data_IF_726506596322
#
_entry.id   IF_726506596322
#
_cell.length_a   1.000
_cell.length_b   1.000
_cell.length_c   1.000
_cell.angle_alpha   90.00
_cell.angle_beta   90.00
_cell.angle_gamma   90.00
#
_symmetry.space_group_name_H-M   'P 1'
#
loop_
_entity.id
_entity.type
_entity.pdbx_description
1 polymer ?
#
# COMPACT_ATOMS: atom_id res chain seq x y z
N UNK A 1 16.00 44.30 -25.31
CA UNK A 1 14.53 44.02 -24.16
C UNK A 1 13.86 43.14 -24.97
N UNK A 2 14.16 42.02 -25.09
CA UNK A 2 13.07 40.56 -25.70
C UNK A 2 13.42 39.62 -24.62
N UNK A 3 14.39 39.28 -23.54
CA UNK A 3 14.88 37.87 -23.32
C UNK A 3 14.36 37.41 -21.59
N UNK A 4 13.32 38.32 -21.04
CA UNK A 4 12.79 37.95 -19.87
C UNK A 4 11.51 37.31 -20.24
N UNK A 5 10.58 37.26 -21.01
CA UNK A 5 9.21 36.79 -21.51
C UNK A 5 9.04 35.92 -21.40
N UNK A 6 9.92 34.86 -21.08
CA UNK A 6 9.70 32.86 -21.26
C UNK A 6 10.03 32.59 -19.81
N UNK A 7 10.19 33.10 -18.85
CA UNK A 7 10.59 32.63 -17.67
C UNK A 7 9.69 32.13 -16.89
N UNK A 8 8.53 32.84 -17.10
CA UNK A 8 7.15 32.80 -15.82
C UNK A 8 6.11 32.36 -16.24
N UNK A 9 5.89 31.08 -17.91
CA UNK A 9 5.32 30.54 -18.11
C UNK A 9 4.35 29.00 -17.48
N UNK A 10 5.90 28.38 -17.17
CA UNK A 10 6.27 27.16 -16.21
C UNK A 10 5.63 27.18 -14.77
N UNK A 11 5.79 28.47 -14.41
CA UNK A 11 5.29 28.20 -13.05
C UNK A 11 3.85 28.65 -12.62
N UNK A 12 3.38 29.38 -13.83
CA UNK A 12 1.85 30.06 -13.96
C UNK A 12 1.23 28.85 -14.42
N UNK A 13 1.96 27.99 -15.31
CA UNK A 13 0.77 26.61 -15.62
C UNK A 13 0.82 26.00 -14.45
N UNK A 14 1.79 25.81 -13.11
CA UNK A 14 1.74 24.58 -12.18
C UNK A 14 0.69 25.37 -11.22
N UNK A 15 0.93 26.44 -10.96
CA UNK A 15 -0.12 27.44 -10.17
C UNK A 15 -1.24 27.41 -10.40
N UNK A 16 -1.88 27.96 -11.75
CA UNK A 16 -3.44 27.64 -12.36
C UNK A 16 -3.78 26.42 -11.98
N UNK A 17 -2.89 25.09 -12.30
CA UNK A 17 -3.33 23.43 -11.98
C UNK A 17 -4.05 23.03 -10.81
N UNK A 18 -2.75 23.69 -9.54
CA UNK A 18 -3.69 23.65 -8.60
C UNK A 18 -4.84 23.98 -7.96
N UNK A 19 -5.21 25.47 -8.59
CA UNK A 19 -6.18 26.51 -8.12
C UNK A 19 -7.36 25.13 -8.76
N UNK A 20 -7.33 25.36 -9.79
CA UNK A 20 -8.68 24.33 -10.61
C UNK A 20 -8.61 23.00 -9.79
N UNK A 21 -7.65 22.46 -9.61
CA UNK A 21 -7.78 21.40 -8.40
C UNK A 21 -8.47 21.74 -7.22
N UNK A 22 -8.37 22.30 -6.36
CA UNK A 22 -8.70 23.01 -5.75
C UNK A 22 -10.32 23.40 -5.72
N UNK A 23 -10.50 23.99 -6.62
CA UNK A 23 -11.92 24.70 -7.01
C UNK A 23 -12.97 23.50 -7.51
N UNK A 24 -12.41 22.49 -8.10
CA UNK A 24 -13.22 21.20 -8.41
C UNK A 24 -13.13 20.27 -7.14
N UNK A 25 -12.26 20.13 -6.47
CA UNK A 25 -12.94 19.57 -5.06
C UNK A 25 -13.60 20.59 -4.11
N UNK A 26 -13.72 21.43 -3.79
CA UNK A 26 -14.36 22.15 -3.13
C UNK A 26 -16.16 22.26 -3.57
N UNK A 27 -16.33 22.57 -5.43
CA UNK A 27 -17.36 22.57 -5.93
C UNK A 27 -17.99 20.92 -5.16
N UNK A 28 -17.08 19.88 -5.86
CA UNK A 28 -17.75 18.51 -5.19
C UNK A 28 -18.03 18.43 -3.94
N UNK A 29 -17.78 18.75 -2.81
CA UNK A 29 -17.86 18.65 -1.65
C UNK A 29 -19.00 19.28 -1.12
N UNK A 30 -19.35 20.73 -2.01
CA UNK A 30 -20.55 21.38 -1.71
C UNK A 30 -21.58 20.92 -2.55
N UNK A 31 -21.34 20.33 -3.59
CA UNK A 31 -22.59 19.19 -3.90
C UNK A 31 -23.26 18.35 -3.49
N UNK A 32 -22.20 17.50 -2.44
CA UNK A 32 -22.76 16.50 -1.83
C UNK A 32 -23.01 17.20 -0.31
N UNK A 33 -22.76 18.21 0.14
CA UNK A 33 -23.58 18.70 1.27
C UNK A 33 -25.23 19.30 0.89
N UNK A 34 -25.33 19.63 -0.45
CA UNK A 34 -26.47 19.95 -1.28
C UNK A 34 -27.42 18.74 -1.00
N UNK A 35 -26.68 17.74 -1.82
CA UNK A 35 -27.59 16.39 -1.85
C UNK A 35 -27.97 15.72 -0.69
N UNK A 36 -26.81 16.34 0.36
CA UNK A 36 -27.59 15.55 1.69
C UNK A 36 -28.40 16.62 2.95
N UNK A 37 -28.55 17.87 2.35
CA UNK A 37 -29.45 18.84 2.92
C UNK A 37 -30.97 18.22 2.49
N UNK A 38 -30.88 18.50 0.28
CA UNK A 38 -31.98 18.09 -0.02
C UNK A 38 -32.62 16.34 0.49
N UNK A 39 -31.91 15.26 1.01
CA UNK A 39 -32.06 13.91 1.22
C UNK A 39 -33.03 14.24 2.57
N UNK A 40 -32.32 15.31 3.69
CA UNK A 40 -32.87 15.25 4.86
C UNK A 40 -34.30 15.86 4.97
N UNK A 41 -34.16 17.07 3.89
CA UNK A 41 -36.06 17.83 3.57
C UNK A 41 -36.96 16.78 2.88
N UNK A 42 -36.25 15.90 2.16
CA UNK A 42 -37.58 14.74 1.82
C UNK A 42 -37.62 14.01 2.80
N UNK A 43 -36.83 13.60 3.84
CA UNK A 43 -37.26 12.70 4.95
C UNK A 43 -38.21 13.68 5.77
N UNK A 44 -38.64 15.03 5.88
CA UNK A 44 -39.06 15.80 6.93
C UNK A 44 -40.78 15.50 6.37
N UNK A 45 -41.12 15.22 5.12
CA UNK A 45 -42.57 14.95 4.63
C UNK A 45 -42.56 12.99 5.00
N UNK A 46 -42.00 12.40 5.17
CA UNK A 46 -42.18 11.20 6.06
C UNK A 46 -42.65 10.13 4.78
N UNK A 47 -42.76 10.33 3.41
CA UNK A 47 -42.69 9.12 2.61
C UNK A 47 -41.62 8.27 2.27
N UNK A 48 -40.45 8.92 3.09
CA UNK A 48 -39.38 7.85 2.95
C UNK A 48 -38.48 6.84 3.07
N UNK A 49 -38.19 5.93 2.32
CA UNK A 49 -37.91 4.40 2.25
C UNK A 49 -36.89 4.62 3.38
N UNK A 50 -36.46 4.23 4.55
CA UNK A 50 -35.16 4.05 5.92
C UNK A 50 -34.31 3.22 4.75
N UNK A 51 -34.35 2.06 3.63
CA UNK A 51 -33.48 1.96 3.11
C UNK A 51 -33.17 2.77 1.80
N UNK A 52 -33.58 3.65 1.66
CA UNK A 52 -33.06 4.50 0.40
C UNK A 52 -31.86 5.09 1.28
N UNK A 53 -31.88 5.85 2.39
CA UNK A 53 -31.19 6.66 2.88
C UNK A 53 -29.96 5.88 3.56
N UNK A 54 -29.87 4.65 3.94
CA UNK A 54 -28.75 4.26 4.31
C UNK A 54 -28.07 3.63 2.64
N UNK A 55 -28.45 3.31 1.70
CA UNK A 55 -27.71 3.21 0.02
C UNK A 55 -27.57 4.63 -0.35
N UNK A 56 -27.78 5.52 -0.09
CA UNK A 56 -27.51 6.81 -0.37
C UNK A 56 -25.94 7.16 0.58
N UNK A 57 -26.06 6.97 2.03
CA UNK A 57 -24.73 6.67 2.70
C UNK A 57 -23.56 6.28 2.38
N UNK A 58 -23.86 5.22 2.12
CA UNK A 58 -23.23 4.03 1.97
C UNK A 58 -22.19 4.32 0.72
N UNK A 59 -22.92 4.57 -1.01
CA UNK A 59 -22.44 5.31 -1.92
C UNK A 59 -21.76 6.69 -1.92
N UNK A 60 -21.88 7.41 -1.22
CA UNK A 60 -21.12 8.52 -0.36
C UNK A 60 -19.62 8.09 0.39
N UNK A 61 -19.72 7.66 1.06
CA UNK A 61 -19.07 6.89 1.55
C UNK A 61 -17.51 6.05 0.76
N UNK A 62 -18.19 5.33 -0.23
CA UNK A 62 -17.49 4.07 -0.79
C UNK A 62 -16.79 4.95 -1.75
N UNK A 63 -17.57 6.01 -2.40
CA UNK A 63 -16.94 6.93 -3.51
C UNK A 63 -16.00 8.00 -3.00
N UNK A 64 -16.20 8.55 -1.94
CA UNK A 64 -14.86 9.45 -1.21
C UNK A 64 -13.80 8.64 -0.70
N UNK A 65 -13.87 7.33 -0.27
CA UNK A 65 -13.10 7.09 0.28
C UNK A 65 -12.23 6.56 -0.93
N UNK A 66 -12.44 5.82 -1.78
CA UNK A 66 -11.95 5.11 -3.32
C UNK A 66 -11.05 6.66 -3.85
N UNK A 67 -11.59 7.91 -4.28
CA UNK A 67 -11.33 8.85 -4.45
C UNK A 67 -10.13 9.63 -3.63
N UNK A 68 -9.92 9.23 -2.47
CA UNK A 68 -9.07 10.04 -1.48
C UNK A 68 -7.73 8.83 -1.35
N UNK A 69 -8.10 7.55 -1.60
CA UNK A 69 -6.86 6.73 -1.77
C UNK A 69 -6.23 6.58 -2.93
N UNK A 70 -6.84 6.84 -4.21
CA UNK A 70 -6.53 7.65 -5.27
C UNK A 70 -5.71 8.90 -5.74
N UNK A 71 -5.87 9.68 -4.99
CA UNK A 71 -5.29 10.90 -5.41
C UNK A 71 -4.10 10.67 -4.36
N UNK A 72 -3.99 10.25 -2.68
CA UNK A 72 -2.79 9.66 -1.95
C UNK A 72 -1.61 8.88 -2.75
N UNK A 73 -1.94 7.91 -3.96
CA UNK A 73 -0.95 6.90 -4.58
C UNK A 73 -0.59 7.89 -5.50
N UNK A 74 -1.36 8.93 -5.97
CA UNK A 74 -1.07 9.79 -6.75
C UNK A 74 -0.10 11.10 -7.21
N UNK A 75 -0.05 11.32 -5.99
CA UNK A 75 0.61 12.27 -5.62
C UNK A 75 1.79 12.00 -4.85
N UNK A 76 2.66 10.66 -4.59
CA UNK A 76 3.60 10.41 -4.45
C UNK A 76 4.17 9.51 -6.13
N UNK A 77 3.29 8.96 -7.09
CA UNK A 77 4.18 8.67 -8.19
C UNK A 77 4.48 10.03 -9.70
N UNK A 78 4.29 10.94 -8.96
CA UNK A 78 4.64 11.86 -10.20
C UNK A 78 6.57 11.93 -10.47
N UNK A 79 6.85 10.89 -10.85
CA UNK A 79 8.42 10.81 -11.57
C UNK A 79 8.63 10.23 -12.90
N UNK A 80 7.87 10.26 -14.18
CA UNK A 80 8.61 9.72 -14.87
C UNK A 80 8.07 8.95 -16.02
N UNK A 81 6.62 9.56 -16.65
CA UNK A 81 6.55 9.19 -17.94
C UNK A 81 7.07 10.34 -18.54
N UNK A 82 8.10 9.91 -19.40
CA UNK A 82 8.72 10.61 -20.57
C UNK A 82 7.55 9.71 -21.79
N UNK A 83 7.18 10.26 -22.50
CA UNK A 83 6.90 10.02 -23.75
C UNK A 83 7.51 9.57 -24.32
N UNK A 84 7.44 8.83 -25.17
CA UNK A 84 8.41 8.58 -26.61
C UNK A 84 9.39 9.89 -27.29
N UNK A 85 10.31 10.35 -26.98
CA UNK A 85 10.60 11.19 -29.14
C UNK A 85 11.56 9.92 -28.96
N UNK A 86 11.64 9.80 -30.53
CA UNK A 86 11.95 8.46 -31.18
C UNK A 86 13.83 9.07 -31.54
N UNK A 87 14.30 8.09 -31.63
CA UNK A 87 15.22 7.78 -32.68
C UNK A 87 16.43 8.65 -32.61
N UNK A 88 17.54 8.65 -32.48
CA UNK A 88 18.57 7.99 -33.31
C UNK A 88 19.93 7.99 -32.33
N UNK A 89 20.58 6.87 -32.46
CA UNK A 89 22.13 6.81 -31.93
C UNK A 89 22.28 5.99 -30.64
N UNK A 90 23.12 4.56 -31.42
CA UNK A 90 23.30 3.67 -30.73
C UNK A 90 24.53 3.90 -29.93
N UNK A 91 24.37 4.71 -28.69
CA UNK A 91 25.43 4.83 -27.64
C UNK A 91 24.98 3.58 -26.46
N UNK A 92 26.00 2.67 -26.07
CA UNK A 92 26.30 1.86 -25.47
C UNK A 92 25.27 2.26 -24.11
N UNK A 93 24.56 1.31 -23.63
CA UNK A 93 23.86 1.78 -22.29
C UNK A 93 24.47 1.82 -21.02
N UNK A 94 24.90 2.84 -20.98
CA UNK A 94 25.28 3.76 -19.77
C UNK A 94 24.07 3.28 -18.73
N UNK A 95 23.87 2.38 -17.56
CA UNK A 95 22.93 1.98 -16.67
C UNK A 95 23.33 3.22 -16.05
N UNK A 96 22.01 4.12 -15.93
CA UNK A 96 22.10 5.57 -15.12
C UNK A 96 21.34 4.66 -13.75
N UNK A 97 22.50 3.87 -13.10
CA UNK A 97 22.00 3.59 -11.66
C UNK A 97 21.58 5.00 -11.06
N UNK A 98 20.24 4.63 -10.85
CA UNK A 98 19.98 5.95 -9.85
C UNK A 98 19.80 5.20 -8.99
N UNK A 99 20.85 6.67 -8.26
CA UNK A 99 21.84 6.43 -6.40
C UNK A 99 20.66 6.42 -5.42
N UNK A 100 19.03 7.19 -5.46
CA UNK A 100 18.25 6.64 -4.58
C UNK A 100 17.60 5.65 -4.29
N UNK A 101 17.50 4.32 -5.74
CA UNK A 101 16.96 3.38 -5.44
C UNK A 101 18.37 2.24 -4.79
N UNK A 102 20.12 2.69 -5.09
CA UNK A 102 20.34 1.84 -4.10
C UNK A 102 20.85 2.46 -2.52
N UNK A 103 20.32 3.43 -2.26
CA UNK A 103 20.22 3.97 -0.68
C UNK A 103 19.41 2.79 -0.29
N UNK A 104 18.22 2.95 -0.50
CA UNK A 104 16.91 2.39 -0.13
C UNK A 104 17.04 0.62 -0.10
N UNK A 105 17.61 -0.16 -0.91
CA UNK A 105 18.12 -1.14 -1.35
C UNK A 105 19.41 -1.44 0.25
N UNK A 106 19.76 -0.62 0.46
CA UNK A 106 21.37 -1.00 1.33
C UNK A 106 20.72 -0.91 2.84
N UNK A 107 20.03 -0.07 3.37
CA UNK A 107 19.25 0.52 4.45
C UNK A 107 18.49 -0.59 4.54
N UNK A 108 17.19 -1.13 3.87
CA UNK A 108 16.79 -2.53 3.71
C UNK A 108 17.50 -3.64 4.30
N UNK A 109 17.97 -3.89 3.22
CA UNK A 109 19.52 -5.05 4.31
C UNK A 109 20.23 -4.76 5.30
N UNK A 110 20.50 -3.91 5.94
CA UNK A 110 21.04 -3.33 7.51
C UNK A 110 19.66 -3.72 8.18
N UNK A 111 18.25 -3.45 7.84
CA UNK A 111 17.41 -3.39 8.78
C UNK A 111 17.16 -5.15 9.15
N UNK A 112 17.06 -5.87 7.94
CA UNK A 112 16.91 -7.38 7.89
C UNK A 112 18.51 -8.09 8.42
N UNK A 113 19.66 -7.52 8.23
CA UNK A 113 20.53 -8.49 9.22
C UNK A 113 20.59 -7.43 10.32
N UNK A 114 19.81 -6.69 10.95
CA UNK A 114 19.90 -6.13 12.11
C UNK A 114 18.88 -7.34 13.09
N UNK A 115 17.34 -7.42 12.28
CA UNK A 115 16.30 -8.39 12.71
C UNK A 115 16.64 -9.42 12.52
N UNK A 116 18.33 -10.10 12.38
CA UNK A 116 18.61 -11.56 12.16
C UNK A 116 19.27 -11.41 13.43
N UNK A 117 20.19 -10.67 13.54
CA UNK A 117 20.62 -10.76 14.58
C UNK A 117 20.07 -10.18 16.06
N UNK A 118 19.13 -9.64 16.46
CA UNK A 118 18.28 -10.08 17.09
C UNK A 118 17.28 -11.23 17.28
N UNK A 119 17.34 -11.80 16.63
CA UNK A 119 16.12 -13.14 17.18
C UNK A 119 15.20 -12.88 16.37
N UNK A 120 14.93 -11.63 15.35
CA UNK A 120 13.26 -11.49 14.78
C UNK A 120 13.14 -10.12 15.19
N UNK A 121 13.54 -9.41 16.42
CA UNK A 121 12.56 -8.85 17.01
C UNK A 121 13.48 -7.33 16.53
N UNK A 122 12.53 -6.03 16.20
CA UNK A 122 13.26 -5.26 16.18
C UNK A 122 12.41 -4.23 16.71
N UNK A 123 13.26 -2.89 17.34
CA UNK A 123 12.49 -1.53 17.26
C UNK A 123 12.96 -0.78 17.00
N UNK A 124 12.14 0.57 16.22
CA UNK A 124 12.38 1.91 15.69
C UNK A 124 13.97 2.40 16.55
N UNK A 125 14.06 2.38 17.60
CA UNK A 125 15.07 2.68 18.10
C UNK A 125 16.31 2.41 17.84
N UNK A 126 16.12 1.29 18.16
CA UNK A 126 17.20 0.10 17.85
C UNK A 126 17.86 0.37 16.48
N UNK A 127 16.69 -0.05 15.61
CA UNK A 127 17.61 0.16 13.74
C UNK A 127 17.63 2.11 14.16
N UNK A 128 17.70 3.02 14.51
CA UNK A 128 18.35 4.16 14.15
C UNK A 128 19.09 4.28 14.95
N UNK A 129 19.56 3.45 16.22
CA UNK A 129 20.95 3.71 17.01
C UNK A 129 22.15 3.02 16.20
N UNK A 130 21.57 1.61 15.24
CA UNK A 130 22.91 1.19 14.93
C UNK A 130 22.78 1.68 13.46
N UNK A 131 21.75 1.60 12.77
CA UNK A 131 22.14 2.97 11.37
C UNK A 131 22.34 4.31 11.55
N UNK A 132 22.72 4.80 10.10
CA UNK A 132 22.55 6.32 9.48
C UNK A 132 21.59 6.48 9.81
N UNK A 133 19.88 6.09 9.58
CA UNK A 133 19.35 6.61 9.84
C UNK A 133 17.91 7.16 10.93
N UNK A 134 17.41 8.69 10.71
CA UNK A 134 16.81 9.15 11.62
C UNK A 134 15.57 8.34 12.16
N UNK A 135 15.28 8.83 13.07
CA UNK A 135 13.66 7.91 13.82
C UNK A 135 12.25 7.93 12.87
N UNK A 136 12.39 8.80 12.58
CA UNK A 136 11.23 9.00 11.23
C UNK A 136 11.35 7.90 9.68
N UNK A 137 13.20 8.07 9.37
CA UNK A 137 13.46 7.35 8.20
C UNK A 137 13.04 6.01 8.65
N UNK A 138 14.08 5.39 9.50
CA UNK A 138 13.65 3.92 10.36
C UNK A 138 12.57 3.79 10.58
N UNK A 139 11.11 4.48 11.15
CA UNK A 139 10.05 4.14 11.62
C UNK A 139 9.52 3.40 9.70
N UNK A 140 9.57 4.85 8.73
CA UNK A 140 9.09 4.50 7.64
C UNK A 140 9.91 3.38 6.91
N UNK A 141 10.81 2.86 7.19
CA UNK A 141 11.19 1.97 6.88
C UNK A 141 10.74 0.41 6.91
N UNK A 142 11.00 0.35 8.71
CA UNK A 142 9.97 -0.70 9.23
C UNK A 142 8.45 -1.02 8.71
N UNK A 143 7.58 0.32 8.69
CA UNK A 143 6.46 0.35 8.10
C UNK A 143 6.32 -0.29 6.58
N UNK A 144 7.31 0.19 5.69
CA UNK A 144 7.13 -0.14 4.37
C UNK A 144 7.20 -1.88 4.67
N UNK A 145 8.11 -2.50 5.47
CA UNK A 145 8.54 -3.81 5.64
C UNK A 145 7.16 -4.43 5.82
N UNK A 146 6.64 -3.67 6.52
CA UNK A 146 5.25 -4.57 7.13
C UNK A 146 4.16 -4.55 5.71
N UNK A 147 4.06 -3.12 4.96
CA UNK A 147 3.34 -3.37 4.39
C UNK A 147 3.35 -4.01 2.60
N UNK A 148 4.93 -4.21 2.83
CA UNK A 148 5.18 -6.14 2.05
C UNK A 148 5.31 -7.25 2.51
N UNK A 149 4.62 -7.03 3.44
CA UNK A 149 4.51 -8.76 4.64
C UNK A 149 5.79 -8.89 4.45
N UNK A 150 6.65 -8.53 4.78
CA UNK A 150 8.15 -9.15 5.41
C UNK A 150 8.28 -8.67 6.87
N UNK A 151 7.44 -8.29 7.37
CA UNK A 151 7.42 -8.39 8.58
C UNK A 151 5.98 -8.08 9.32
N UNK A 152 5.94 -8.07 11.04
CA UNK A 152 4.41 -8.20 11.41
C UNK A 152 4.80 -6.42 12.48
N UNK A 153 3.88 -5.88 12.79
CA UNK A 153 3.65 -4.95 13.82
C UNK A 153 3.43 -5.45 15.01
N UNK A 154 3.58 -5.65 16.16
CA UNK A 154 3.18 -6.73 17.64
C UNK A 154 3.14 -4.94 18.65
N UNK A 155 2.44 -5.28 19.37
CA UNK A 155 2.45 -4.23 20.97
C UNK A 155 3.14 -5.16 22.10
N UNK A 156 4.52 -4.69 22.93
CA UNK A 156 4.34 -5.57 23.94
C UNK A 156 3.52 -4.97 24.85
N UNK A 157 3.39 -5.67 26.03
CA UNK A 157 2.69 -6.03 27.11
C UNK A 157 2.58 -4.15 27.88
N UNK A 158 3.84 -3.29 27.65
CA UNK A 158 4.21 -2.59 28.57
C UNK A 158 3.43 -1.21 26.79
N UNK A 159 3.21 -1.27 26.02
CA UNK A 159 2.55 -0.79 24.80
C UNK A 159 3.17 -0.28 24.11
N UNK A 160 4.59 -0.94 23.77
CA UNK A 160 5.75 -0.39 23.16
C UNK A 160 5.66 -1.46 21.67
N UNK A 161 6.09 -0.93 20.23
CA UNK A 161 5.86 -1.32 18.70
C UNK A 161 7.02 -1.83 19.01
N UNK A 162 6.90 -3.54 18.48
CA UNK A 162 8.15 -3.69 17.95
C UNK A 162 7.77 -4.60 16.76
N UNK A 163 9.02 -4.58 15.28
CA UNK A 163 8.62 -5.18 14.33
C UNK A 163 9.08 -6.89 14.67
N UNK A 164 8.45 -7.32 14.40
CA UNK A 164 9.15 -8.84 14.33
C UNK A 164 8.97 -9.71 12.86
N UNK A 165 10.03 -10.44 12.71
CA UNK A 165 10.35 -10.84 11.19
C UNK A 165 10.29 -12.32 11.65
N UNK A 166 9.33 -12.86 10.73
CA UNK A 166 9.32 -14.29 11.33
C UNK A 166 9.80 -14.87 10.20
N UNK A 167 10.42 -14.56 9.32
CA UNK A 167 11.91 -15.31 8.76
C UNK A 167 13.43 -16.21 10.05
N UNK A 168 12.72 -14.95 11.06
CA UNK A 168 14.16 -15.01 11.80
C UNK A 168 13.94 -15.34 13.11
N UNK A 169 12.64 -15.26 13.54
CA UNK A 169 12.21 -16.27 14.50
C UNK A 169 12.85 -17.18 15.19
N UNK A 170 12.91 -17.86 15.90
CA UNK A 170 13.42 -18.80 16.42
C UNK A 170 14.66 -19.27 15.71
N UNK A 171 15.41 -18.56 14.98
CA UNK A 171 16.63 -18.71 14.26
C UNK A 171 16.30 -19.39 12.46
N UNK A 172 14.76 -19.40 12.54
CA UNK A 172 14.06 -19.55 11.22
C UNK A 172 13.87 -20.94 10.93
N UNK A 173 13.52 -21.84 11.99
CA UNK A 173 13.58 -23.09 12.22
C UNK A 173 11.80 -23.39 11.08
N UNK A 174 10.90 -22.45 11.47
CA UNK A 174 10.01 -22.70 11.16
C UNK A 174 10.06 -22.84 8.91
N UNK A 175 11.11 -22.15 8.72
CA UNK A 175 11.55 -22.51 7.18
C UNK A 175 11.77 -23.68 6.73
N UNK A 176 12.32 -24.86 7.56
CA UNK A 176 11.92 -26.45 7.51
C UNK A 176 11.10 -26.91 7.35
N UNK A 177 9.89 -26.48 8.19
CA UNK A 177 8.18 -26.88 8.12
C UNK A 177 7.81 -26.58 7.17
N UNK A 178 8.30 -25.96 6.10
CA UNK A 178 7.33 -24.96 5.31
C UNK A 178 6.93 -26.46 3.85
N UNK A 179 5.70 -26.98 4.11
CA UNK A 179 5.22 -27.51 3.37
C UNK A 179 4.98 -27.18 1.98
N UNK A 180 5.46 -28.05 0.83
CA UNK A 180 4.97 -27.71 -0.55
C UNK A 180 3.48 -27.37 -0.81
N UNK A 181 2.96 -26.88 -1.20
CA UNK A 181 1.17 -26.58 -1.52
C UNK A 181 0.98 -27.67 -2.78
N UNK A 182 2.26 -28.33 -3.36
CA UNK A 182 1.51 -29.59 -3.94
C UNK A 182 1.88 -30.70 -3.59
N UNK A 183 2.31 -30.97 -2.48
CA UNK A 183 2.22 -32.28 -2.14
C UNK A 183 1.12 -32.82 -1.28
N UNK A 184 0.14 -32.30 -1.90
CA UNK A 184 -0.97 -32.85 -1.26
C UNK A 184 -1.87 -33.22 -1.82
N UNK A 185 -1.56 -32.78 -3.31
CA UNK A 185 -2.54 -34.14 -4.43
C UNK A 185 -2.57 -35.41 -4.19
N UNK A 186 -1.50 -36.34 -3.64
CA UNK A 186 -1.57 -37.49 -3.30
C UNK A 186 -2.30 -38.12 -1.99
N UNK A 187 -2.68 -37.04 -1.07
CA UNK A 187 -3.30 -37.20 0.22
C UNK A 187 -4.72 -37.31 -0.41
N UNK A 188 -5.13 -36.26 -1.28
CA UNK A 188 -6.67 -35.91 -1.61
C UNK A 188 -6.99 -37.30 -2.36
N UNK A 189 -5.92 -37.95 -3.58
CA UNK A 189 -6.52 -39.54 -4.12
C UNK A 189 -6.83 -40.52 -3.31
N UNK A 190 -5.87 -40.66 -1.83
CA UNK A 190 -6.59 -41.52 -1.18
C UNK A 190 -7.73 -41.74 -0.46
N UNK A 191 -8.23 -40.37 -0.04
CA UNK A 191 -9.28 -39.97 0.78
C UNK A 191 -10.59 -40.79 -0.44
N UNK A 192 -10.25 -40.34 -1.65
CA UNK A 192 -10.90 -40.96 -2.66
C UNK A 192 -11.64 -42.33 -2.76
N UNK A 193 -10.36 -43.04 -2.85
CA UNK A 193 -10.87 -44.41 -2.94
C UNK A 193 -11.32 -44.98 -1.48
N UNK A 194 -10.67 -44.60 -0.37
CA UNK A 194 -11.79 -44.93 0.64
C UNK A 194 -13.24 -44.33 0.75
N UNK A 195 -13.35 -43.76 0.56
CA UNK A 195 -15.14 -43.26 0.22
C UNK A 195 -15.28 -43.76 -0.68
N UNK A 196 -15.11 -44.28 -2.12
CA UNK A 196 -15.50 -45.45 -3.04
C UNK A 196 -15.59 -47.04 -2.16
N UNK A 197 -14.73 -46.99 -1.55
CA UNK A 197 -14.68 -48.34 -0.93
C UNK A 197 -15.88 -48.43 0.18
N UNK A 198 -15.84 -47.67 0.92
CA UNK A 198 -17.21 -47.85 1.89
C UNK A 198 -18.23 -47.10 1.38
N UNK A 199 -18.71 -46.79 0.18
CA UNK A 199 -20.08 -46.68 -0.47
C UNK A 199 -20.34 -48.71 -1.14
N UNK A 200 -19.55 -48.93 -1.11
CA UNK A 200 -19.12 -50.50 -1.88
C UNK A 200 -19.93 -51.26 -0.83
N UNK A 201 -19.30 -51.13 -0.12
CA UNK A 201 -19.75 -51.97 1.28
C UNK A 201 -20.90 -51.62 1.96
N UNK A 202 -21.85 -50.76 1.68
CA UNK A 202 -23.01 -50.35 2.04
C UNK A 202 -24.61 -50.42 1.06
N UNK A 203 -23.71 -51.29 0.10
CA UNK A 203 -25.56 -51.76 -0.97
C UNK A 203 -25.27 -53.57 -0.98
N UNK A 204 -24.94 -53.85 0.12
CA UNK A 204 -25.02 -55.50 0.19
C UNK A 204 -25.97 -55.65 1.57
#
# INVERSE_FOLDING_TARGET
MALFKDLDKETTLKAIGRVVIAIVGAAAILLCLLLGLGGVLVIADGEGSLAANITLLFGVVITGYGGYRLMRKGLDGSHGSKAEQSQTEQRSPQIQVDPSRQSSEREQREALRMARDMNGHLTVAELALDTSLDIDAARTLLDELVDDGVADLQLTDSGSRVYVFPAFVDGGRGKFSARSMLDDDAEIELEFEKLAAQQKQNKD
#
